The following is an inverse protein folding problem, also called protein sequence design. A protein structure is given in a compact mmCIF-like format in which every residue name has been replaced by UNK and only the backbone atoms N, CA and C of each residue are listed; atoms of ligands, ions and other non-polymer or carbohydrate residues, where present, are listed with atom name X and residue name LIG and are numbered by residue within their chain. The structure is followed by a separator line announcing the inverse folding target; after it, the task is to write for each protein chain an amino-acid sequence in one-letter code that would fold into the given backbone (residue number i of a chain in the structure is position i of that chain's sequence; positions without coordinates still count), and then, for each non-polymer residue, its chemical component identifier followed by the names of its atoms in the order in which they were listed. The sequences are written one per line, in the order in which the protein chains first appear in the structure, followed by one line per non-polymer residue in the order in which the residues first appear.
data_IF_522214398484
#
_entry.id   IF_522214398484
#
_cell.length_a   1.000
_cell.length_b   1.000
_cell.length_c   1.000
_cell.angle_alpha   90.00
_cell.angle_beta   90.00
_cell.angle_gamma   90.00
#
_symmetry.space_group_name_H-M   'P 1'
#
loop_
_entity.id
_entity.type
_entity.pdbx_description
1 polymer ?
#
# COMPACT_ATOMS: atom_id res chain seq x y z
N UNK A 1 16.55 -11.38 0.09
CA UNK A 1 15.33 -10.41 -0.55
C UNK A 1 14.42 -11.81 -0.94
N UNK A 2 15.06 -12.89 -1.68
CA UNK A 2 14.89 -14.11 -1.85
C UNK A 2 13.82 -14.82 -0.97
N UNK A 3 14.12 -14.76 0.85
CA UNK A 3 13.89 -15.54 1.59
C UNK A 3 12.74 -14.85 2.17
N UNK A 4 12.46 -13.71 1.93
CA UNK A 4 11.44 -12.68 2.16
C UNK A 4 10.35 -12.75 1.56
N UNK A 5 10.46 -13.17 0.17
CA UNK A 5 9.54 -13.38 -0.76
C UNK A 5 9.21 -15.00 -0.72
N UNK A 6 9.60 -15.91 -0.53
CA UNK A 6 9.54 -17.10 -0.05
C UNK A 6 8.87 -17.13 1.83
N UNK A 7 8.96 -16.60 2.20
CA UNK A 7 8.27 -16.68 3.38
C UNK A 7 6.72 -15.63 3.71
N UNK A 8 6.71 -14.52 2.76
CA UNK A 8 5.64 -14.06 2.80
C UNK A 8 4.84 -13.67 1.03
N UNK A 9 4.43 -15.10 0.90
CA UNK A 9 4.17 -15.14 -0.97
C UNK A 9 3.15 -14.27 -0.87
N UNK A 10 1.69 -14.77 -0.39
CA UNK A 10 0.77 -14.06 -0.39
C UNK A 10 0.88 -12.84 -0.48
N UNK A 11 1.42 -12.10 0.56
CA UNK A 11 1.78 -10.92 1.07
C UNK A 11 2.77 -10.09 0.11
N UNK A 12 3.59 -10.68 -0.41
CA UNK A 12 4.08 -9.87 -1.95
C UNK A 12 3.42 -10.29 -2.79
N UNK A 13 2.54 -11.36 -3.16
CA UNK A 13 1.56 -11.09 -4.65
C UNK A 13 0.67 -9.42 -4.11
N UNK A 14 -0.12 -9.92 -3.04
CA UNK A 14 -0.67 -8.83 -2.73
C UNK A 14 0.06 -7.43 -2.65
N UNK A 15 1.23 -7.18 -2.39
CA UNK A 15 2.29 -6.06 -2.66
C UNK A 15 1.98 -5.70 -4.17
N UNK A 16 2.17 -6.69 -4.89
CA UNK A 16 2.28 -6.65 -6.69
C UNK A 16 0.52 -6.44 -7.05
N UNK A 17 0.20 -7.02 -6.79
CA UNK A 17 -1.21 -6.18 -7.02
C UNK A 17 -1.56 -5.63 -6.82
N UNK A 18 -1.76 -4.64 -5.79
CA UNK A 18 -1.81 -3.09 -5.37
C UNK A 18 -0.51 -2.10 -6.26
N UNK A 19 0.37 -2.42 -6.33
CA UNK A 19 1.65 -1.85 -7.34
C UNK A 19 1.36 -1.62 -9.13
N UNK A 20 0.17 -2.78 -9.51
CA UNK A 20 -0.39 -2.28 -10.50
C UNK A 20 -1.23 -2.16 -10.66
N UNK A 21 -3.08 -2.62 -9.55
CA UNK A 21 -3.55 -1.21 -9.41
C UNK A 21 -3.46 0.39 -9.38
N UNK A 22 -2.46 0.25 -8.54
CA UNK A 22 -2.27 1.53 -8.43
C UNK A 22 -1.62 2.84 -9.65
N UNK A 23 -0.50 1.84 -10.46
CA UNK A 23 -0.29 2.38 -12.04
C UNK A 23 -1.67 2.45 -12.61
N UNK A 24 -2.71 2.01 -12.64
CA UNK A 24 -4.23 2.24 -13.24
C UNK A 24 -4.78 2.84 -12.82
N UNK A 25 -5.07 4.05 -11.75
CA UNK A 25 -5.86 4.43 -10.86
C UNK A 25 -6.54 5.99 -11.67
N UNK A 26 -7.29 6.06 -11.72
CA UNK A 26 -8.38 6.92 -12.66
C UNK A 26 -9.49 7.61 -11.60
N UNK A 27 -10.14 8.70 -11.87
CA UNK A 27 -10.88 9.47 -11.54
C UNK A 27 -12.20 9.31 -11.61
N UNK A 28 -12.06 8.50 -12.61
CA UNK A 28 -13.73 7.58 -12.94
C UNK A 28 -14.15 6.57 -12.71
N UNK A 29 -13.25 6.03 -11.84
CA UNK A 29 -13.38 4.54 -11.03
C UNK A 29 -13.62 4.90 -9.53
N UNK A 30 -14.08 6.06 -9.03
CA UNK A 30 -14.49 5.92 -7.19
C UNK A 30 -14.27 4.80 -6.57
N UNK A 31 -15.19 3.89 -7.15
CA UNK A 31 -15.24 2.58 -6.40
C UNK A 31 -13.72 1.64 -5.93
N UNK A 32 -13.32 1.71 -7.14
CA UNK A 32 -11.69 1.10 -7.64
C UNK A 32 -10.68 2.27 -6.50
N UNK A 33 -11.09 3.28 -6.72
CA UNK A 33 -9.97 4.32 -5.16
C UNK A 33 -9.83 3.63 -4.09
N UNK A 34 -11.39 3.67 -3.92
CA UNK A 34 -12.03 3.53 -2.65
C UNK A 34 -11.23 2.29 -1.92
N UNK A 35 -10.97 1.02 -3.16
CA UNK A 35 -11.27 -0.12 -2.56
C UNK A 35 -9.64 -0.58 -2.94
N UNK A 36 -8.61 0.48 -3.32
CA UNK A 36 -7.22 0.55 -3.53
C UNK A 36 -6.72 1.24 -2.23
N UNK A 37 -7.46 2.18 -1.86
CA UNK A 37 -7.00 2.94 -0.38
C UNK A 37 -7.09 2.25 0.91
N UNK A 38 -8.64 0.93 0.87
CA UNK A 38 -8.57 0.06 1.83
C UNK A 38 -7.51 -1.07 1.81
N UNK A 39 -7.55 -1.67 0.68
CA UNK A 39 -6.40 -2.72 0.29
C UNK A 39 -5.09 -2.25 1.01
N UNK A 40 -4.69 -1.43 0.60
CA UNK A 40 -3.31 -0.33 0.70
C UNK A 40 -2.90 -0.19 2.19
N UNK A 41 -4.10 0.01 2.89
CA UNK A 41 -3.59 0.74 4.37
C UNK A 41 -3.95 -1.14 5.28
N UNK A 42 -4.65 -1.77 4.74
CA UNK A 42 -4.51 -2.73 5.24
C UNK A 42 -3.41 -3.79 4.87
N UNK A 43 -2.93 -3.52 4.23
CA UNK A 43 -1.40 -4.52 3.65
C UNK A 43 -0.39 -3.24 4.05
N UNK A 44 -0.33 -2.29 4.69
CA UNK A 44 0.48 -1.58 5.29
C UNK A 44 0.47 -1.98 6.91
N UNK A 45 -0.54 -1.91 7.10
CA UNK A 45 -0.39 -2.76 8.76
C UNK A 45 0.20 -4.00 8.94
N UNK A 46 0.16 -4.97 7.72
CA UNK A 46 0.20 -6.59 7.47
C UNK A 46 2.06 -6.05 7.72
N UNK A 47 2.74 -5.57 6.36
CA UNK A 47 3.85 -5.25 6.60
C UNK A 47 4.64 -4.78 7.39
N UNK A 48 4.02 -3.64 8.56
CA UNK A 48 4.31 -3.38 9.39
C UNK A 48 4.69 -4.33 11.00
N UNK A 49 3.57 -5.07 10.76
CA UNK A 49 4.07 -6.64 11.87
C UNK A 49 5.02 -7.35 11.49
N UNK A 50 5.30 -7.75 10.08
CA UNK A 50 6.38 -8.42 9.80
C UNK A 50 7.67 -7.80 9.87
N UNK A 51 7.74 -6.49 9.70
CA UNK A 51 8.65 -5.33 9.56
C UNK A 51 9.08 -5.70 11.67
N UNK A 52 8.60 -5.08 12.11
CA UNK A 52 8.25 -6.04 13.71
C UNK A 52 9.09 -6.71 14.24
N UNK A 53 8.48 -8.20 13.32
CA UNK A 53 8.66 -9.31 13.52
C UNK A 53 10.01 -9.69 13.47
N UNK A 54 10.52 -8.90 12.23
CA UNK A 54 12.19 -9.30 11.70
C UNK A 54 13.02 -8.67 12.45
N UNK A 55 12.99 -7.39 12.82
CA UNK A 55 13.47 -6.44 13.74
C UNK A 55 13.89 -6.63 15.37
N UNK A 56 13.04 -7.25 15.54
CA UNK A 56 13.08 -8.09 17.21
C UNK A 56 14.18 -8.80 17.15
N UNK A 57 14.12 -9.87 16.20
CA UNK A 57 15.45 -10.76 16.34
C UNK A 57 16.65 -10.25 15.75
N UNK A 58 16.84 -9.05 14.95
CA UNK A 58 17.88 -8.43 14.84
C UNK A 58 18.99 -7.75 15.48
N UNK A 59 20.49 -7.60 15.68
CA UNK A 59 20.33 -7.15 16.71
C UNK A 59 21.07 -5.59 15.44
N UNK A 60 22.09 -4.32 16.35
CA UNK A 60 22.12 -3.24 15.51
C UNK A 60 22.90 -3.27 14.07
N UNK A 61 22.74 -2.51 13.36
CA UNK A 61 23.99 -3.09 11.97
C UNK A 61 23.53 -4.23 11.11
N UNK A 62 22.54 -5.10 11.65
CA UNK A 62 22.31 -6.53 11.02
C UNK A 62 21.47 -5.87 10.40
N UNK A 63 21.08 -7.06 8.88
CA UNK A 63 20.42 -6.96 7.27
C UNK A 63 20.10 -5.36 7.27
N UNK A 64 20.85 -4.87 7.02
CA UNK A 64 20.77 -2.99 7.08
C UNK A 64 19.47 -2.39 5.98
N UNK A 65 19.84 -3.20 4.86
CA UNK A 65 19.30 -3.16 3.52
C UNK A 65 17.98 -4.01 3.38
N UNK A 66 17.43 -5.02 4.37
CA UNK A 66 16.50 -5.69 4.66
C UNK A 66 15.60 -4.43 5.29
N UNK A 67 15.52 -3.97 6.46
CA UNK A 67 15.17 -3.36 7.67
C UNK A 67 14.58 -1.80 6.45
N UNK A 68 15.71 -1.66 5.65
CA UNK A 68 15.43 0.00 4.75
C UNK A 68 13.98 -0.79 3.74
N UNK A 69 14.33 -1.70 3.12
CA UNK A 69 13.78 -2.06 2.16
C UNK A 69 12.14 -2.19 2.72
N UNK A 70 11.91 -2.89 3.84
CA UNK A 70 11.17 -3.30 4.45
C UNK A 70 10.35 -1.39 5.04
N UNK A 71 10.98 -0.77 5.81
CA UNK A 71 10.66 0.72 5.88
C UNK A 71 9.98 1.17 4.49
N UNK A 72 10.57 0.69 3.42
CA UNK A 72 10.24 1.49 1.89
C UNK A 72 8.67 0.94 1.66
N UNK A 73 8.43 -0.45 1.36
CA UNK A 73 7.47 -0.86 1.39
C UNK A 73 6.22 -0.33 2.31
N UNK A 74 6.23 -0.08 3.68
CA UNK A 74 5.67 0.22 4.67
C UNK A 74 5.29 2.25 4.04
N UNK A 75 6.33 2.60 3.74
CA UNK A 75 6.03 4.13 3.21
C UNK A 75 5.06 4.18 1.93
N UNK A 76 5.64 3.04 0.90
CA UNK A 76 5.06 3.11 -0.36
C UNK A 76 3.52 2.94 0.02
N UNK A 77 3.18 1.72 0.58
CA UNK A 77 1.62 1.30 0.80
C UNK A 77 0.77 2.89 1.41
N UNK A 78 2.02 3.47 2.30
CA UNK A 78 0.99 4.60 3.03
C UNK A 78 0.44 6.30 1.75
N UNK A 79 1.54 5.96 0.95
CA UNK A 79 1.40 7.05 -0.14
C UNK A 79 0.55 6.26 -1.10
N UNK A 80 0.25 5.25 -1.79
CA UNK A 80 -0.83 4.83 -2.17
C UNK A 80 -2.18 4.90 -1.59
N UNK A 81 -2.41 4.41 -0.25
CA UNK A 81 -3.75 4.81 0.76
C UNK A 81 -3.80 6.15 0.27
N UNK A 82 -2.92 7.24 0.97
CA UNK A 82 -3.16 8.42 0.21
C UNK A 82 -3.40 9.13 -0.58
N UNK A 83 -3.09 8.83 -1.85
CA UNK A 83 -3.30 9.22 -3.30
C UNK A 83 -4.62 8.61 -3.46
N UNK A 84 -5.14 7.40 -3.25
CA UNK A 84 -6.14 6.35 -3.52
C UNK A 84 -7.75 7.31 -3.35
N UNK A 85 -7.15 7.25 -1.49
CA UNK A 85 -8.24 8.47 -0.76
C UNK A 85 -8.46 9.75 -1.34
N UNK A 86 -7.53 10.45 -1.58
CA UNK A 86 -7.55 11.88 -2.69
C UNK A 86 -8.51 11.63 -4.09
N UNK A 87 -8.14 10.89 -4.42
CA UNK A 87 -8.75 10.35 -6.05
C UNK A 87 -9.98 10.11 -5.46
N UNK A 88 -10.19 9.41 -4.69
CA UNK A 88 -11.70 8.71 -4.49
C UNK A 88 -12.01 10.53 -3.96
N UNK A 89 -11.86 11.09 -3.49
CA UNK A 89 -12.72 12.52 -2.50
C UNK A 89 -13.21 12.96 -3.79
N UNK A 90 -12.10 13.85 -4.56
CA UNK A 90 -12.28 14.02 -6.17
C UNK A 90 -13.58 14.13 -6.96
N UNK A 91 -13.47 12.43 -6.66
CA UNK A 91 -14.56 11.79 -7.90
C UNK A 91 -15.92 12.00 -7.26
N UNK A 92 -16.23 11.77 -6.11
CA UNK A 92 -17.01 12.37 -4.68
C UNK A 92 -17.87 13.84 -5.17
N UNK A 93 -16.59 14.70 -5.31
CA UNK A 93 -17.29 16.25 -5.40
C UNK A 93 -17.44 16.62 -6.78
N UNK A 94 -16.56 15.94 -7.82
CA UNK A 94 -17.63 16.04 -9.10
C UNK A 94 -18.98 15.55 -9.30
N UNK A 95 -18.98 14.37 -9.18
CA UNK A 95 -20.36 13.55 -8.97
C UNK A 95 -21.55 14.72 -8.10
N UNK A 96 -20.61 15.35 -7.03
CA UNK A 96 -22.11 16.17 -6.50
C UNK A 96 -22.34 17.70 -7.07
N UNK A 97 -21.11 17.84 -7.53
CA UNK A 97 -21.24 19.54 -8.38
C UNK A 97 -21.94 19.36 -9.93
N UNK A 98 -22.07 18.37 -10.28
CA UNK A 98 -22.68 17.62 -11.62
C UNK A 98 -24.40 17.85 -11.53
N UNK A 99 -24.53 17.38 -10.30
CA UNK A 99 -25.93 17.40 -9.35
C UNK A 99 -26.80 18.55 -9.63
N UNK A 100 -26.22 19.70 -9.35
CA UNK A 100 -26.23 21.38 -9.28
C UNK A 100 -26.52 21.88 -10.59
N UNK A 101 -26.04 21.50 -11.77
CA UNK A 101 -26.14 22.63 -12.88
C UNK A 101 -27.47 21.81 -13.78
#
# INVERSE_FOLDING_TARGET
MNEIKSMYQEDTKMLIDIKQRFGMINEDDPSGCYKLAVDALQLYYRWSEIKCDIKKDLGRGEKAALKEWLSDQCVYLLEVYRMARMTWGKSKDDLRSNVYE
#
